data_IF_852273205719
#
_entry.id   IF_852273205719
#
_cell.length_a   1.000
_cell.length_b   1.000
_cell.length_c   1.000
_cell.angle_alpha   90.00
_cell.angle_beta   90.00
_cell.angle_gamma   90.00
#
_symmetry.space_group_name_H-M   'P 1'
#
loop_
_entity.id
_entity.type
_entity.pdbx_description
1 polymer ?
#
# COMPACT_ATOMS: atom_id res chain seq x y z
N UNK A 1 29.39 1.26 2.76
CA UNK A 1 28.66 2.02 3.23
C UNK A 1 27.41 1.29 3.32
N UNK A 2 27.21 0.88 5.09
CA UNK A 2 25.94 0.78 5.08
C UNK A 2 24.60 1.88 3.95
N UNK A 3 23.30 1.41 3.98
CA UNK A 3 22.02 2.18 3.76
C UNK A 3 21.42 3.26 4.40
N UNK A 4 21.87 2.66 5.97
CA UNK A 4 21.26 2.94 6.88
C UNK A 4 19.92 2.75 7.12
N UNK A 5 19.44 2.04 6.27
CA UNK A 5 17.84 1.90 6.44
C UNK A 5 17.67 0.51 8.12
N UNK A 6 17.14 0.81 8.96
CA UNK A 6 17.02 -0.14 10.26
C UNK A 6 15.34 -0.56 10.48
N UNK A 7 15.69 -1.87 11.40
CA UNK A 7 14.11 -2.45 11.85
C UNK A 7 13.81 -1.41 12.95
N UNK A 8 13.20 -0.53 12.43
CA UNK A 8 12.60 0.75 13.72
C UNK A 8 11.07 0.41 13.93
N UNK A 9 10.62 0.14 14.85
CA UNK A 9 8.74 -0.18 15.02
C UNK A 9 8.67 0.88 16.34
N UNK A 10 7.52 1.06 15.98
CA UNK A 10 6.58 1.82 17.37
C UNK A 10 5.24 2.26 17.32
N UNK A 11 4.78 2.64 18.17
CA UNK A 11 3.09 2.98 18.27
C UNK A 11 2.77 4.27 19.14
N UNK A 12 2.05 5.03 18.23
CA UNK A 12 1.95 6.76 18.52
C UNK A 12 0.34 6.41 18.71
N UNK A 13 -0.47 7.73 19.63
CA UNK A 13 -1.68 8.10 19.30
C UNK A 13 -2.85 8.06 18.77
N UNK A 14 -2.44 7.97 17.37
CA UNK A 14 -2.59 7.71 15.54
C UNK A 14 -2.77 6.37 15.45
N UNK A 15 -0.96 5.64 15.46
CA UNK A 15 -0.89 4.28 14.83
C UNK A 15 -1.93 2.96 15.82
N UNK A 16 -2.17 3.26 17.37
CA UNK A 16 -2.56 2.63 18.18
C UNK A 16 -4.06 1.99 17.94
N UNK A 17 -5.05 3.08 17.20
CA UNK A 17 -6.21 2.91 17.17
C UNK A 17 -6.60 2.04 15.58
N UNK A 18 -5.76 2.64 14.98
CA UNK A 18 -5.51 2.18 13.59
C UNK A 18 -4.82 0.80 13.61
N UNK A 19 -4.37 0.46 13.67
CA UNK A 19 -4.03 -0.95 13.98
C UNK A 19 -4.97 -1.93 14.97
N UNK A 20 -5.29 -1.27 16.04
CA UNK A 20 -6.59 -2.62 16.52
C UNK A 20 -7.99 -2.82 15.70
N UNK A 21 -7.90 -1.45 14.83
CA UNK A 21 -9.27 -1.26 13.93
C UNK A 21 -8.58 -2.68 12.74
N UNK A 22 -7.82 -2.31 12.77
CA UNK A 22 -7.58 -3.25 11.74
C UNK A 22 -7.54 -4.42 11.90
N UNK A 23 -6.77 -5.16 13.01
CA UNK A 23 -7.10 -6.12 13.70
C UNK A 23 -8.33 -6.78 13.90
N UNK A 24 -9.04 -5.90 14.00
CA UNK A 24 -10.89 -6.10 14.42
C UNK A 24 -11.43 -6.47 13.15
N UNK A 25 -11.18 -5.77 12.39
CA UNK A 25 -11.40 -5.81 10.79
C UNK A 25 -11.26 -7.01 10.11
N UNK A 26 -10.09 -7.62 10.52
CA UNK A 26 -9.15 -8.91 9.64
C UNK A 26 -10.10 -9.88 10.65
N UNK A 27 -10.17 -9.93 12.41
CA UNK A 27 -11.20 -11.33 12.55
C UNK A 27 -12.22 -10.89 12.31
N UNK A 28 -12.92 -10.23 11.97
CA UNK A 28 -14.53 -10.63 11.85
C UNK A 28 -14.28 -10.74 10.17
N UNK A 29 -13.62 -10.76 9.40
CA UNK A 29 -13.59 -11.11 7.94
C UNK A 29 -13.57 -12.47 7.74
N UNK A 30 -12.25 -12.69 8.69
CA UNK A 30 -11.98 -14.73 8.41
C UNK A 30 -13.38 -14.99 9.76
N UNK A 31 -14.00 -14.58 10.15
CA UNK A 31 -15.69 -15.31 10.82
C UNK A 31 -16.08 -15.72 9.83
N UNK A 32 -16.45 -14.08 9.05
CA UNK A 32 -17.58 -14.40 8.01
C UNK A 32 -17.15 -15.34 6.95
N UNK A 33 -15.75 -15.01 6.42
CA UNK A 33 -15.64 -16.58 5.26
C UNK A 33 -15.05 -17.68 5.36
N UNK A 34 -15.48 -18.37 6.63
CA UNK A 34 -15.87 -19.65 7.39
C UNK A 34 -17.80 -19.66 6.78
N UNK A 35 -18.32 -18.91 6.43
CA UNK A 35 -19.41 -19.42 5.88
C UNK A 35 -19.97 -19.05 4.28
N UNK A 36 -19.15 -17.86 4.11
CA UNK A 36 -18.99 -17.25 2.63
C UNK A 36 -17.78 -16.88 1.98
N UNK A 37 -17.26 -18.46 1.79
CA UNK A 37 -16.00 -18.49 1.01
C UNK A 37 -16.34 -18.73 -0.22
N UNK A 38 -15.88 -17.02 -0.99
CA UNK A 38 -15.79 -17.01 -2.49
C UNK A 38 -15.22 -18.11 -3.28
N UNK A 39 -15.51 -18.38 -4.49
CA UNK A 39 -15.68 -19.43 -5.46
C UNK A 39 -13.83 -18.81 -6.55
N UNK A 40 -13.05 -19.92 -6.68
CA UNK A 40 -12.92 -21.53 -6.10
C UNK A 40 -12.98 -21.13 -4.37
N UNK A 41 -13.03 -22.65 -4.11
CA UNK A 41 -13.17 -22.67 -2.46
C UNK A 41 -12.20 -23.12 -2.35
N UNK A 42 -11.16 -22.77 -1.91
CA UNK A 42 -9.92 -22.65 -1.72
C UNK A 42 -9.77 -21.78 -0.24
N UNK A 43 -10.17 -22.58 1.17
CA UNK A 43 -10.52 -21.80 2.52
C UNK A 43 -8.52 -21.24 3.21
N UNK A 44 -7.51 -22.21 2.32
CA UNK A 44 -6.21 -22.25 3.07
C UNK A 44 -5.31 -21.00 1.89
N UNK A 45 -6.14 -21.26 0.83
CA UNK A 45 -4.69 -20.05 -0.16
C UNK A 45 -5.40 -18.42 0.72
N UNK A 46 -6.82 -18.73 0.65
CA UNK A 46 -7.74 -17.38 0.75
C UNK A 46 -7.05 -16.72 2.42
N UNK A 47 -7.45 -17.55 3.18
CA UNK A 47 -7.15 -16.57 4.62
C UNK A 47 -5.29 -16.79 4.50
N UNK A 48 -4.69 -17.29 3.78
CA UNK A 48 -3.16 -16.80 3.98
C UNK A 48 -2.70 -15.62 3.21
N UNK A 49 -3.91 -15.63 2.52
CA UNK A 49 -3.81 -14.01 2.02
C UNK A 49 -4.06 -13.11 2.96
N UNK A 50 -5.30 -13.15 3.13
CA UNK A 50 -5.84 -12.49 4.25
C UNK A 50 -4.33 -11.89 5.50
N UNK A 51 -3.59 -12.66 5.84
CA UNK A 51 -2.93 -12.64 6.75
C UNK A 51 -1.65 -11.92 6.63
N UNK A 52 -1.35 -12.57 5.55
CA UNK A 52 -0.08 -11.76 5.01
C UNK A 52 -0.87 -9.98 4.58
N UNK A 53 -1.95 -9.97 3.88
CA UNK A 53 -2.18 -8.52 4.05
C UNK A 53 -2.34 -7.97 5.33
N UNK A 54 -2.96 -8.68 6.21
CA UNK A 54 -2.92 -7.60 7.71
C UNK A 54 -1.45 -7.76 8.94
N UNK A 55 -0.49 -8.67 8.04
CA UNK A 55 1.21 -7.93 8.46
C UNK A 55 1.49 -7.21 7.60
N UNK A 56 1.00 -7.18 6.40
CA UNK A 56 1.43 -5.39 5.73
C UNK A 56 1.12 -4.22 6.05
N UNK A 57 -0.24 -4.38 6.31
CA UNK A 57 -1.41 -3.14 6.76
C UNK A 57 -1.05 -2.95 8.37
N UNK A 58 -0.30 -4.56 9.40
CA UNK A 58 -0.34 -3.97 10.93
C UNK A 58 1.41 -2.93 10.87
N UNK A 59 1.99 -4.23 9.78
CA UNK A 59 3.62 -3.14 9.36
C UNK A 59 3.78 -1.83 9.33
N UNK A 60 2.47 -1.28 8.44
CA UNK A 60 2.39 0.32 7.70
C UNK A 60 2.38 0.95 9.01
N UNK A 61 1.73 0.54 9.59
CA UNK A 61 1.20 1.17 10.85
C UNK A 61 2.16 1.50 12.59
N UNK A 62 3.05 0.70 12.22
CA UNK A 62 3.94 0.89 13.09
C UNK A 62 5.60 0.77 12.81
N UNK A 63 5.85 1.13 11.94
CA UNK A 63 6.81 1.20 10.91
C UNK A 63 7.45 2.92 11.48
N UNK A 64 8.79 3.54 11.75
CA UNK A 64 9.60 4.28 12.15
C UNK A 64 10.69 4.66 10.95
N UNK A 65 10.62 3.40 10.10
CA UNK A 65 12.19 3.95 9.04
C UNK A 65 11.31 3.96 7.71
N UNK A 66 11.42 4.63 6.97
CA UNK A 66 10.90 5.36 5.30
C UNK A 66 10.66 3.89 4.92
N UNK A 67 12.24 2.73 4.85
CA UNK A 67 12.02 1.98 3.73
C UNK A 67 11.62 0.62 4.40
N UNK A 68 11.30 0.69 5.74
CA UNK A 68 10.55 -0.52 6.74
C UNK A 68 8.98 -0.49 6.31
N UNK A 69 8.39 1.29 6.29
CA UNK A 69 7.12 1.51 5.59
C UNK A 69 7.18 0.94 4.33
N UNK A 70 7.67 1.20 3.67
CA UNK A 70 7.58 1.40 2.09
C UNK A 70 7.14 -0.29 1.88
N UNK A 71 8.43 -0.98 2.59
CA UNK A 71 8.82 -2.49 2.26
C UNK A 71 6.88 -3.17 2.50
N UNK A 72 6.60 -3.16 4.08
CA UNK A 72 5.75 -3.29 4.70
C UNK A 72 4.11 -3.04 3.50
N UNK A 73 3.88 -0.99 3.18
CA UNK A 73 3.05 -0.96 2.31
C UNK A 73 3.22 -1.47 1.01
N UNK A 74 3.99 -2.25 0.35
CA UNK A 74 3.78 -2.71 -0.73
C UNK A 74 4.15 -4.18 -0.84
N UNK A 75 4.26 -4.70 0.39
CA UNK A 75 3.78 -6.09 0.75
C UNK A 75 1.88 -6.36 0.68
N UNK A 76 1.22 -4.71 0.95
CA UNK A 76 -0.45 -5.36 0.65
C UNK A 76 -0.88 -5.88 -0.53
N UNK A 77 0.26 -5.04 -1.50
CA UNK A 77 0.01 -4.96 -3.44
C UNK A 77 -0.06 -6.43 -3.63
N UNK A 78 0.78 -7.13 -2.81
CA UNK A 78 0.64 -9.02 -3.73
C UNK A 78 -0.44 -9.90 -3.43
N UNK A 79 -0.46 -9.79 -2.06
CA UNK A 79 -2.26 -10.65 -1.57
C UNK A 79 -3.19 -9.83 -2.79
N UNK A 80 -3.16 -8.62 -2.45
CA UNK A 80 -4.70 -7.73 -3.45
C UNK A 80 -4.64 -8.48 -4.30
N UNK A 81 -3.31 -8.22 -5.64
CA UNK A 81 -3.86 -8.66 -6.47
C UNK A 81 -3.78 -10.04 -7.14
N UNK A 82 -3.58 -11.12 -5.67
CA UNK A 82 -4.01 -12.39 -6.13
C UNK A 82 -5.65 -12.31 -5.53
N UNK A 83 -5.95 -11.81 -4.90
CA UNK A 83 -7.55 -11.99 -4.02
C UNK A 83 -8.37 -11.62 -5.24
N UNK A 84 -8.45 -10.64 -5.70
CA UNK A 84 -8.51 -9.91 -7.00
C UNK A 84 -8.65 -10.89 -7.94
N UNK A 85 -7.57 -11.17 -8.79
CA UNK A 85 -7.54 -12.32 -9.50
C UNK A 85 -7.90 -13.86 -9.35
N UNK A 86 -7.76 -13.86 -8.27
CA UNK A 86 -8.87 -16.10 -8.36
C UNK A 86 -10.12 -15.57 -7.61
N UNK A 87 -10.64 -14.58 -6.80
CA UNK A 87 -11.98 -14.39 -6.00
C UNK A 87 -12.65 -13.61 -6.73
N UNK A 88 -12.04 -12.59 -7.67
CA UNK A 88 -12.50 -11.87 -8.05
C UNK A 88 -14.09 -12.06 -9.53
N UNK A 89 -14.64 -11.04 -9.92
CA UNK A 89 -15.71 -10.80 -10.60
C UNK A 89 -14.83 -11.63 -12.18
N UNK A 90 -15.89 -12.64 -12.52
CA UNK A 90 -15.78 -13.71 -13.42
C UNK A 90 -16.57 -13.26 -15.11
N UNK A 91 -17.09 -12.26 -14.87
CA UNK A 91 -18.21 -11.49 -15.69
C UNK A 91 -17.38 -11.47 -17.38
N UNK A 92 -17.11 -11.58 -18.10
CA UNK A 92 -16.18 -11.37 -19.38
C UNK A 92 -16.87 -9.98 -20.02
N UNK A 93 -16.26 -8.66 -20.12
CA UNK A 93 -16.24 -7.97 -21.09
C UNK A 93 -15.27 -7.58 -22.15
N UNK A 94 -16.15 -6.39 -23.22
CA UNK A 94 -14.63 -5.92 -24.02
C UNK A 94 -14.02 -4.64 -23.47
N UNK A 95 -12.56 -4.63 -23.27
CA UNK A 95 -12.08 -3.53 -22.58
C UNK A 95 -11.16 -2.88 -23.77
N UNK A 96 -11.20 -1.46 -23.74
CA UNK A 96 -10.51 -0.63 -25.05
C UNK A 96 -9.31 -0.89 -24.76
N UNK A 97 -8.68 -1.29 -26.31
CA UNK A 97 -7.70 -1.56 -26.18
C UNK A 97 -7.10 -3.11 -26.49
N UNK A 98 -8.06 -4.11 -26.16
CA UNK A 98 -7.71 -5.31 -26.20
C UNK A 98 -8.80 -5.76 -27.46
N UNK A 99 -8.59 -6.60 -27.91
CA UNK A 99 -9.24 -7.41 -29.08
C UNK A 99 -10.11 -8.52 -28.59
N UNK A 100 -9.22 -9.44 -27.80
CA UNK A 100 -10.38 -10.45 -27.34
C UNK A 100 -10.82 -10.07 -25.90
N UNK A 101 -12.02 -10.57 -25.62
CA UNK A 101 -12.89 -10.94 -24.07
C UNK A 101 -12.08 -10.85 -22.75
N UNK A 102 -12.37 -10.29 -21.80
CA UNK A 102 -11.11 -10.40 -21.22
C UNK A 102 -12.19 -10.83 -19.73
N UNK A 103 -11.70 -11.58 -18.87
CA UNK A 103 -12.54 -11.80 -17.45
C UNK A 103 -12.02 -10.49 -16.50
N UNK A 104 -13.25 -10.13 -16.21
CA UNK A 104 -13.07 -8.82 -15.37
C UNK A 104 -11.98 -8.52 -14.46
N UNK A 105 -12.05 -9.77 -13.20
CA UNK A 105 -10.85 -10.15 -12.62
C UNK A 105 -10.05 -9.82 -12.95
N UNK A 106 -9.76 -10.41 -13.87
CA UNK A 106 -7.75 -10.31 -14.32
C UNK A 106 -7.21 -9.16 -15.16
N UNK A 107 -8.40 -7.92 -15.69
CA UNK A 107 -8.04 -6.90 -15.77
C UNK A 107 -8.26 -6.13 -14.29
N UNK A 108 -8.95 -6.46 -13.63
CA UNK A 108 -8.76 -5.27 -12.73
C UNK A 108 -7.60 -5.81 -11.68
N UNK A 109 -7.18 -6.62 -11.30
CA UNK A 109 -5.98 -7.53 -10.52
C UNK A 109 -4.65 -6.46 -11.34
N UNK A 110 -5.04 -6.72 -12.91
CA UNK A 110 -3.58 -6.09 -13.53
C UNK A 110 -3.57 -4.82 -13.58
N UNK A 111 -4.42 -4.04 -13.40
CA UNK A 111 -4.70 -2.60 -13.40
C UNK A 111 -4.85 -2.53 -12.18
N UNK A 112 -4.79 -2.69 -10.92
CA UNK A 112 -5.13 -2.50 -9.64
C UNK A 112 -3.27 -2.76 -9.46
N UNK A 113 -2.33 -3.53 -9.75
CA UNK A 113 -1.16 -3.98 -9.60
C UNK A 113 -0.50 -2.65 -10.29
N UNK A 114 -0.49 -2.63 -11.43
CA UNK A 114 0.36 -1.27 -12.30
C UNK A 114 0.00 0.09 -11.68
N UNK A 115 -1.21 0.38 -11.71
CA UNK A 115 -1.71 1.58 -10.84
C UNK A 115 -0.69 2.39 -9.50
N UNK A 116 -1.01 0.93 -8.55
CA UNK A 116 -0.41 1.39 -7.41
C UNK A 116 0.98 0.88 -7.01
N UNK A 117 1.62 0.05 -7.97
CA UNK A 117 3.18 0.04 -8.31
C UNK A 117 4.04 1.52 -8.77
N UNK A 118 2.98 1.92 -9.83
CA UNK A 118 3.29 3.59 -10.05
C UNK A 118 3.04 4.02 -9.11
N UNK A 119 2.45 4.47 -8.43
CA UNK A 119 1.99 5.58 -7.02
C UNK A 119 3.22 5.25 -6.77
N UNK A 120 3.18 4.35 -5.99
CA UNK A 120 4.98 3.60 -4.60
C UNK A 120 6.25 3.87 -5.53
N UNK A 121 6.54 4.36 -6.80
CA UNK A 121 7.55 4.56 -7.32
C UNK A 121 7.90 6.21 -7.12
N UNK A 122 6.54 7.03 -6.98
CA UNK A 122 6.50 8.47 -6.76
C UNK A 122 7.08 8.40 -5.26
N UNK A 123 6.19 7.62 -4.31
CA UNK A 123 6.60 7.83 -2.71
C UNK A 123 8.22 6.94 -2.63
N UNK A 124 8.49 6.15 -3.39
CA UNK A 124 10.25 6.24 -2.78
C UNK A 124 10.72 7.15 -3.33
N UNK A 125 10.47 7.57 -4.41
CA UNK A 125 11.60 8.95 -4.78
C UNK A 125 11.50 10.27 -3.87
N UNK A 126 10.10 10.63 -3.38
CA UNK A 126 10.19 10.99 -2.22
C UNK A 126 10.83 11.26 -1.02
N UNK A 127 11.09 9.55 -0.52
CA UNK A 127 11.79 9.04 0.27
C UNK A 127 13.44 9.41 0.42
N UNK A 128 13.11 9.05 -1.10
CA UNK A 128 15.22 9.01 -1.31
C UNK A 128 15.56 10.77 -1.61
N UNK A 129 14.91 11.47 -1.55
CA UNK A 129 14.86 12.97 -1.47
C UNK A 129 14.93 13.25 -0.24
N UNK A 130 14.22 12.92 0.54
CA UNK A 130 14.42 12.76 1.95
C UNK A 130 15.48 12.75 2.93
N UNK A 131 15.91 11.42 2.21
CA UNK A 131 17.25 10.76 2.54
C UNK A 131 18.78 11.08 1.90
N UNK A 132 18.39 11.88 0.80
CA UNK A 132 19.69 12.82 0.38
C UNK A 132 19.69 14.40 1.17
N UNK A 133 18.76 14.67 1.21
CA UNK A 133 18.57 15.82 2.38
C UNK A 133 18.64 15.78 3.64
N UNK A 134 18.46 14.92 4.40
CA UNK A 134 18.19 14.29 5.68
C UNK A 134 19.44 13.84 6.23
N UNK A 135 20.42 14.30 6.12
CA UNK A 135 21.85 13.39 6.75
C UNK A 135 21.98 11.86 6.39
N UNK A 136 21.40 11.38 5.05
CA UNK A 136 21.21 10.15 4.67
C UNK A 136 20.85 8.90 5.60
N UNK A 137 19.76 9.53 6.61
CA UNK A 137 18.46 8.42 7.45
C UNK A 137 17.28 8.44 6.40
N UNK A 138 16.99 7.54 7.02
CA UNK A 138 15.49 7.10 6.81
C UNK A 138 14.56 6.49 8.03
N UNK A 139 15.09 7.13 9.36
CA UNK A 139 14.43 7.27 10.45
C UNK A 139 13.75 8.28 10.48
N UNK A 140 12.50 8.04 11.04
CA UNK A 140 11.73 9.50 10.79
C UNK A 140 11.40 9.73 11.63
N UNK A 141 11.47 9.60 13.38
CA UNK A 141 12.01 10.50 14.04
C UNK A 141 12.99 11.58 13.94
N UNK A 142 14.48 11.22 13.32
CA UNK A 142 15.25 12.20 13.03
C UNK A 142 14.66 12.87 11.93
N UNK A 143 13.95 12.48 10.93
CA UNK A 143 13.66 13.45 9.39
C UNK A 143 12.59 14.28 10.26
N UNK A 144 11.77 14.29 10.97
CA UNK A 144 11.13 15.01 11.75
C UNK A 144 11.75 16.33 12.62
N UNK A 145 12.97 15.90 13.45
CA UNK A 145 13.54 16.69 14.20
C UNK A 145 14.22 17.56 12.79
N UNK A 146 14.98 17.19 12.31
CA UNK A 146 15.80 17.72 10.93
C UNK A 146 14.66 19.01 10.27
N UNK A 147 13.62 17.90 10.31
CA UNK A 147 12.62 18.87 9.91
C UNK A 147 12.05 20.40 10.56
N UNK A 148 11.87 19.72 11.57
CA UNK A 148 11.47 21.17 12.63
C UNK A 148 12.82 22.15 12.60
N UNK A 149 13.56 21.94 12.46
CA UNK A 149 14.60 22.35 12.51
C UNK A 149 15.18 23.39 10.96
N UNK A 150 14.23 22.93 10.42
CA UNK A 150 14.19 24.09 8.75
C UNK A 150 15.13 23.19 8.16
N UNK A 151 15.22 22.01 8.00
CA UNK A 151 16.19 21.50 7.39
C UNK A 151 15.34 21.02 5.62
N UNK A 152 14.04 20.98 5.75
CA UNK A 152 13.42 21.01 4.60
C UNK A 152 12.31 22.38 4.56
N UNK A 153 12.66 23.21 3.50
CA UNK A 153 11.89 24.03 2.96
C UNK A 153 12.16 24.63 1.81
N UNK A 154 11.62 25.79 1.08
CA UNK A 154 11.72 26.06 -0.06
C UNK A 154 10.45 24.93 -1.19
N UNK A 155 11.49 25.14 -2.38
CA UNK A 155 11.18 24.06 -3.02
C UNK A 155 11.31 22.95 -3.26
N UNK A 156 12.21 22.03 -2.27
CA UNK A 156 12.50 21.14 -2.10
C UNK A 156 11.23 20.50 -1.29
N UNK A 157 11.02 21.37 0.13
CA UNK A 157 9.66 20.47 0.61
C UNK A 157 8.29 20.77 -0.15
N UNK A 158 8.24 21.46 -1.12
CA UNK A 158 7.29 21.76 -2.03
C UNK A 158 7.04 20.49 -2.64
N UNK A 159 8.10 20.02 -3.69
CA UNK A 159 8.60 18.90 -4.53
C UNK A 159 8.17 17.76 -4.02
N UNK A 160 9.48 17.58 -2.33
CA UNK A 160 8.75 16.10 -1.76
C UNK A 160 7.25 16.03 -1.86
N UNK A 161 6.81 16.65 -1.20
CA UNK A 161 5.23 16.99 -0.44
C UNK A 161 4.68 16.43 -1.72
N UNK A 162 4.43 17.04 -3.02
CA UNK A 162 4.21 16.62 -4.03
C UNK A 162 4.10 15.13 -4.64
N UNK A 163 5.51 14.36 -4.85
CA UNK A 163 5.66 13.50 -4.81
C UNK A 163 5.41 12.25 -4.20
N UNK A 164 5.16 12.79 -2.85
CA UNK A 164 4.29 11.78 -2.12
C UNK A 164 3.18 12.28 -1.89
N UNK A 165 2.32 13.36 -2.21
CA UNK A 165 0.96 13.20 -2.15
C UNK A 165 0.78 12.54 -3.26
N UNK A 166 1.26 12.56 -4.65
CA UNK A 166 0.56 11.68 -5.74
C UNK A 166 1.09 10.56 -5.44
N UNK A 167 2.07 9.52 -4.67
CA UNK A 167 2.13 8.12 -4.44
C UNK A 167 1.07 7.75 -3.35
N UNK A 168 0.60 8.69 -2.39
CA UNK A 168 -0.21 8.52 -1.91
C UNK A 168 -1.88 8.45 -2.44
N UNK A 169 -1.93 9.57 -3.17
CA UNK A 169 -3.59 9.79 -3.64
C UNK A 169 -3.63 8.67 -4.86
N UNK A 170 -2.85 8.17 -5.55
CA UNK A 170 -2.98 6.75 -6.15
C UNK A 170 -3.39 5.44 -4.94
N UNK A 171 -2.75 5.52 -4.05
CA UNK A 171 -3.15 4.36 -3.54
C UNK A 171 -4.26 4.74 -2.65
N UNK A 172 -4.48 5.39 -2.05
CA UNK A 172 -6.38 6.29 -1.22
C UNK A 172 -7.14 6.98 -2.17
N UNK A 173 -7.08 6.07 -3.59
CA UNK A 173 -8.10 6.42 -5.00
C UNK A 173 -8.72 7.95 -4.85
N UNK A 174 -7.95 8.80 -5.06
CA UNK A 174 -8.10 10.30 -5.33
C UNK A 174 -8.66 10.65 -6.94
N UNK A 175 -9.72 11.51 -7.10
CA UNK A 175 -9.61 12.08 -8.09
C UNK A 175 -8.46 12.71 -8.57
N UNK A 176 -8.22 12.34 -10.35
CA UNK A 176 -8.52 11.18 -10.91
C UNK A 176 -8.16 10.13 -11.07
N UNK A 177 -7.09 9.91 -10.06
CA UNK A 177 -6.54 8.66 -10.01
C UNK A 177 -7.20 7.52 -9.10
N UNK A 178 -8.73 7.44 -9.05
CA UNK A 178 -9.03 6.60 -8.40
C UNK A 178 -9.76 5.28 -9.66
N UNK A 179 -9.80 5.24 -10.82
CA UNK A 179 -9.87 4.12 -11.72
C UNK A 179 -9.77 2.57 -12.02
N UNK A 180 -8.69 2.88 -11.02
CA UNK A 180 -8.51 1.31 -10.62
C UNK A 180 -9.59 0.59 -9.75
N UNK A 181 -9.75 1.20 -8.53
CA UNK A 181 -10.64 1.59 -7.28
C UNK A 181 -12.18 0.31 -7.79
N UNK A 182 -13.45 0.88 -8.94
CA UNK A 182 -14.28 0.52 -8.96
C UNK A 182 -14.22 -0.79 -9.93
N UNK A 183 -12.93 -1.08 -10.63
CA UNK A 183 -12.61 -2.21 -11.16
C UNK A 183 -12.57 -3.06 -10.25
N UNK A 184 -11.88 -2.59 -9.34
CA UNK A 184 -11.05 -3.76 -8.41
C UNK A 184 -12.47 -4.29 -6.85
N UNK A 185 -13.09 -3.20 -6.48
CA UNK A 185 -14.23 -4.07 -6.20
C UNK A 185 -15.89 -4.12 -6.68
#
# INVERSE_FOLDING_TARGET
KSINANYEIGIDGISLPLLILSTFITVLAIIYSIEHLPEPKSPKGFLALILVLETGMNGTFVALDLILFFVFFEIVLLPMYFMIGIWGDKTVRTVAGFKNQIETRLYASIKFFVFTLFGSAFMLLGFLGLYYRGNRTFSIPELIELGTNGAFTGTFAMLVFAVLFLGFAVKVPMWPLHTWLPDAH
#
